data_IF_897329714197
#
_entry.id   IF_897329714197
#
_cell.length_a   1.000
_cell.length_b   1.000
_cell.length_c   1.000
_cell.angle_alpha   90.00
_cell.angle_beta   90.00
_cell.angle_gamma   90.00
#
_symmetry.space_group_name_H-M   'P 1'
#
loop_
_entity.id
_entity.type
_entity.pdbx_description
1 polymer ?
#
# COMPACT_ATOMS: atom_id res chain seq x y z
N UNK A 1 10.28 -23.40 19.01
CA UNK A 1 9.28 -23.09 18.46
C UNK A 1 9.58 -21.02 19.05
N UNK A 2 9.81 -20.50 17.38
CA UNK A 2 10.55 -19.29 17.42
C UNK A 2 9.32 -18.94 17.93
N UNK A 3 9.02 -17.68 19.50
CA UNK A 3 7.98 -16.65 19.40
C UNK A 3 8.16 -15.37 18.28
N UNK A 4 7.59 -15.26 17.25
CA UNK A 4 7.67 -14.38 16.66
C UNK A 4 7.45 -13.31 17.31
N UNK A 5 8.00 -12.05 17.71
CA UNK A 5 8.11 -10.85 18.62
C UNK A 5 6.96 -10.29 17.87
N UNK A 6 5.59 -10.69 17.72
CA UNK A 6 4.40 -9.33 17.43
C UNK A 6 4.38 -8.35 18.31
N UNK A 7 5.15 -7.53 17.04
CA UNK A 7 5.46 -5.64 17.81
C UNK A 7 3.67 -5.50 18.07
N UNK A 8 2.98 -5.60 18.90
CA UNK A 8 1.94 -5.18 19.15
C UNK A 8 1.48 -4.01 19.85
N UNK A 9 2.12 -3.05 19.93
CA UNK A 9 2.31 -1.92 19.77
C UNK A 9 1.98 -1.29 19.13
N UNK A 10 0.72 -0.21 19.05
CA UNK A 10 0.58 0.42 17.58
C UNK A 10 1.55 2.04 17.44
N UNK A 11 2.14 2.16 16.60
CA UNK A 11 3.25 3.32 16.67
C UNK A 11 2.21 4.73 16.40
N UNK A 12 2.65 5.63 16.98
CA UNK A 12 1.92 7.24 17.11
C UNK A 12 2.75 8.28 15.76
N UNK A 13 1.53 8.71 14.87
CA UNK A 13 2.40 10.07 14.57
C UNK A 13 3.57 10.35 14.60
N UNK A 14 4.67 10.47 14.60
CA UNK A 14 6.21 10.93 14.64
C UNK A 14 7.02 10.30 15.33
N UNK A 15 6.81 8.65 15.65
CA UNK A 15 7.31 7.79 16.02
C UNK A 15 8.47 7.48 14.66
N UNK A 16 9.70 7.25 15.36
CA UNK A 16 10.95 6.94 14.81
C UNK A 16 10.74 5.68 13.94
N UNK A 17 11.16 5.16 12.98
CA UNK A 17 11.19 3.95 12.35
C UNK A 17 12.25 3.60 11.44
N UNK A 18 12.06 2.03 11.44
CA UNK A 18 13.36 1.47 10.18
C UNK A 18 12.58 0.77 9.56
N UNK A 19 12.71 0.53 8.29
CA UNK A 19 12.54 -0.58 7.17
C UNK A 19 12.87 -1.73 7.37
N UNK A 20 12.22 -2.63 7.90
CA UNK A 20 13.15 -4.17 8.51
C UNK A 20 13.06 -5.42 7.20
N UNK A 21 12.13 -4.43 5.74
CA UNK A 21 12.23 -5.60 4.53
C UNK A 21 13.03 -4.81 3.80
N UNK A 22 13.00 -4.81 2.44
CA UNK A 22 12.88 -3.87 1.30
C UNK A 22 12.06 -3.77 0.87
N UNK A 23 11.32 -2.38 1.29
CA UNK A 23 9.68 -2.05 0.53
C UNK A 23 10.19 -1.19 -0.86
N UNK A 24 9.41 -0.96 -1.44
CA UNK A 24 9.06 -0.12 -3.18
C UNK A 24 10.21 1.23 -2.75
N UNK A 25 11.02 0.85 -3.35
CA UNK A 25 12.13 2.32 -3.54
C UNK A 25 12.87 2.39 -2.33
N UNK A 26 12.59 1.94 -1.04
CA UNK A 26 13.29 1.60 0.23
C UNK A 26 13.85 0.65 0.51
N UNK A 27 15.65 0.70 0.96
CA UNK A 27 16.25 -0.45 1.53
C UNK A 27 15.74 -0.60 2.35
N UNK A 28 15.78 -2.19 2.87
CA UNK A 28 15.98 -2.38 4.22
C UNK A 28 17.21 -1.65 4.92
N UNK A 29 16.49 -1.30 6.38
CA UNK A 29 17.41 -0.64 7.13
C UNK A 29 17.26 0.89 7.02
N UNK A 30 16.83 1.29 5.92
CA UNK A 30 16.32 2.71 5.86
C UNK A 30 15.79 2.73 6.77
N UNK A 31 15.74 4.64 7.78
CA UNK A 31 15.26 5.06 8.97
C UNK A 31 14.27 5.65 8.32
N UNK A 32 13.23 6.22 8.91
CA UNK A 32 11.56 6.99 8.86
C UNK A 32 11.77 7.29 9.76
N UNK A 33 9.70 8.61 9.71
CA UNK A 33 9.41 8.89 10.55
C UNK A 33 8.34 8.23 9.99
N UNK A 34 6.93 7.93 10.89
CA UNK A 34 5.38 7.81 10.99
C UNK A 34 4.85 8.75 10.70
N UNK A 35 4.10 9.41 9.69
CA UNK A 35 3.57 10.85 9.40
C UNK A 35 2.04 10.70 9.62
N UNK A 36 1.50 9.32 8.97
CA UNK A 36 0.16 9.36 9.64
C UNK A 36 -0.56 7.80 10.04
N UNK A 37 -0.78 7.26 11.03
CA UNK A 37 -1.74 6.53 10.92
C UNK A 37 -3.14 6.03 10.85
N UNK A 38 -3.77 5.00 10.03
CA UNK A 38 -5.01 4.91 9.35
C UNK A 38 -5.78 3.70 9.83
N UNK A 39 -6.98 3.58 10.19
CA UNK A 39 -7.59 2.36 10.44
C UNK A 39 -7.93 2.19 12.48
N UNK A 40 -8.92 1.08 12.57
CA UNK A 40 -9.02 0.70 13.57
C UNK A 40 -8.47 -0.43 13.90
N UNK A 41 -9.21 -1.53 13.71
CA UNK A 41 -8.54 -2.93 13.51
C UNK A 41 -7.47 -3.44 12.45
N UNK A 42 -7.46 -3.10 10.97
CA UNK A 42 -6.28 -2.76 10.01
C UNK A 42 -5.63 -1.47 10.05
N UNK A 43 -4.79 -1.47 11.07
CA UNK A 43 -3.83 -0.37 10.80
C UNK A 43 -2.62 -0.47 9.20
N UNK A 44 -2.62 0.84 9.50
CA UNK A 44 -2.14 0.93 8.14
C UNK A 44 -1.23 2.85 8.62
N UNK A 45 0.19 2.61 7.88
CA UNK A 45 1.08 3.29 8.06
C UNK A 45 1.49 4.50 6.72
N UNK A 46 1.65 5.63 7.30
CA UNK A 46 2.53 6.15 6.29
C UNK A 46 3.25 6.57 6.93
N UNK A 47 4.62 6.37 6.50
CA UNK A 47 6.03 6.87 6.82
C UNK A 47 7.08 7.59 5.34
N UNK A 48 7.33 8.62 5.97
CA UNK A 48 8.65 9.34 5.68
C UNK A 48 9.72 9.09 5.96
N UNK A 49 10.28 8.10 4.50
CA UNK A 49 11.76 7.37 4.62
C UNK A 49 12.72 8.47 4.43
N UNK A 50 14.03 8.24 5.45
CA UNK A 50 15.33 9.32 4.74
C UNK A 50 15.96 9.17 3.62
N UNK A 51 15.57 8.21 2.58
CA UNK A 51 16.21 8.18 1.46
C UNK A 51 14.93 9.40 0.63
N UNK A 52 13.97 9.84 1.16
CA UNK A 52 13.26 10.89 0.12
C UNK A 52 11.53 9.90 -0.07
N UNK A 53 11.38 8.55 0.27
CA UNK A 53 10.92 8.22 -0.46
C UNK A 53 9.39 8.29 0.70
N UNK A 54 8.36 8.92 0.45
CA UNK A 54 6.87 8.80 1.16
C UNK A 54 6.03 7.10 0.42
N UNK A 55 6.40 5.93 1.74
CA UNK A 55 5.29 5.04 1.09
C UNK A 55 4.05 5.04 2.50
N UNK A 56 2.62 5.05 1.74
CA UNK A 56 1.80 4.76 2.16
C UNK A 56 0.86 3.18 2.37
N UNK A 57 0.02 2.83 3.46
CA UNK A 57 -0.30 1.70 3.43
C UNK A 57 0.93 0.59 4.12
N UNK A 58 1.53 0.73 4.70
CA UNK A 58 3.09 -0.03 5.44
C UNK A 58 2.29 -0.32 6.48
N UNK A 59 2.27 -1.97 6.67
CA UNK A 59 2.12 -2.93 7.59
C UNK A 59 2.62 -2.94 8.79
N UNK A 60 2.41 -2.76 10.43
CA UNK A 60 3.51 -3.00 11.08
C UNK A 60 4.81 -4.06 11.06
N UNK A 61 4.50 -5.34 9.90
CA UNK A 61 5.62 -6.33 10.45
C UNK A 61 6.86 -5.66 9.85
N UNK A 62 6.44 -4.65 8.39
CA UNK A 62 7.58 -4.50 7.65
C UNK A 62 8.25 -3.14 8.34
N UNK A 63 8.03 -2.58 9.46
CA UNK A 63 8.59 -1.24 10.11
C UNK A 63 8.53 -1.58 11.51
N UNK A 64 9.92 -1.02 12.13
CA UNK A 64 10.25 -1.74 13.39
C UNK A 64 11.07 -0.21 13.93
N UNK A 65 10.80 0.06 15.62
CA UNK A 65 11.08 0.90 15.95
C UNK A 65 12.49 0.73 16.43
N UNK A 66 13.30 1.87 16.54
CA UNK A 66 14.93 1.35 17.06
C UNK A 66 15.36 0.49 17.78
N UNK A 67 14.30 0.31 18.80
CA UNK A 67 14.61 -0.80 19.98
C UNK A 67 14.65 -2.18 19.17
N UNK A 68 13.47 -2.38 18.74
CA UNK A 68 13.07 -3.72 18.32
C UNK A 68 13.57 -4.05 16.39
N UNK A 69 14.57 -2.94 16.06
CA UNK A 69 15.38 -2.98 15.23
C UNK A 69 16.82 -3.36 15.86
N UNK A 70 17.69 -3.21 16.51
CA UNK A 70 18.67 -3.45 17.61
C UNK A 70 18.14 -4.60 18.06
N UNK A 71 17.39 -4.84 18.67
CA UNK A 71 16.89 -6.99 19.56
C UNK A 71 17.00 -7.96 18.09
N UNK A 72 16.34 -7.45 16.81
CA UNK A 72 16.91 -8.12 15.55
C UNK A 72 17.97 -8.51 15.35
N UNK A 73 18.96 -7.22 14.96
CA UNK A 73 20.48 -7.66 14.82
C UNK A 73 21.02 -8.41 15.75
N UNK A 74 20.64 -8.29 17.22
CA UNK A 74 21.34 -9.01 18.30
C UNK A 74 21.26 -10.25 17.72
N UNK A 75 19.68 -10.94 17.83
CA UNK A 75 19.05 -12.36 17.73
C UNK A 75 19.38 -13.03 16.63
N UNK A 76 20.33 -12.30 15.53
CA UNK A 76 21.11 -13.06 14.33
C UNK A 76 19.69 -13.46 13.67
N UNK A 77 19.32 -12.29 12.63
CA UNK A 77 18.84 -12.39 11.33
C UNK A 77 18.50 -13.68 10.69
N UNK A 78 17.25 -14.44 11.00
CA UNK A 78 16.52 -15.48 10.34
C UNK A 78 15.31 -14.56 10.20
N UNK A 79 14.57 -15.60 9.17
CA UNK A 79 13.64 -15.13 8.43
C UNK A 79 13.09 -13.76 7.52
N UNK A 80 13.80 -13.79 6.65
CA UNK A 80 13.88 -13.16 5.35
C UNK A 80 13.05 -14.52 4.38
N UNK A 81 12.13 -14.54 4.77
CA UNK A 81 11.04 -15.47 4.09
C UNK A 81 9.84 -14.19 3.36
N UNK A 82 10.54 -13.65 2.17
CA UNK A 82 9.38 -13.02 1.28
C UNK A 82 8.21 -13.85 0.59
N UNK A 83 7.47 -13.22 1.40
CA UNK A 83 6.05 -13.69 0.93
C UNK A 83 5.76 -11.91 -0.22
N UNK A 84 6.63 -12.63 -1.28
CA UNK A 84 6.19 -11.96 -2.14
C UNK A 84 4.77 -11.22 -2.21
N UNK A 85 4.96 -9.93 -2.89
CA UNK A 85 4.22 -8.83 -3.00
C UNK A 85 3.40 -9.76 -4.13
N UNK A 86 2.20 -10.36 -4.05
CA UNK A 86 1.46 -10.93 -5.46
C UNK A 86 1.02 -9.58 -5.69
N UNK A 87 1.81 -8.62 -6.45
CA UNK A 87 1.31 -8.01 -7.83
C UNK A 87 0.63 -9.00 -8.49
N UNK A 88 -0.91 -9.61 -8.41
CA UNK A 88 -1.50 -9.88 -9.17
C UNK A 88 -1.43 -8.86 -10.36
N UNK A 89 -0.34 -9.00 -11.70
CA UNK A 89 -0.88 -8.60 -12.49
C UNK A 89 -0.48 -10.50 -13.00
N UNK A 90 -2.02 -11.21 -13.38
CA UNK A 90 -2.71 -10.51 -14.54
C UNK A 90 -4.17 -11.57 -14.11
N UNK A 91 -5.56 -11.30 -14.42
CA UNK A 91 -5.59 -10.88 -16.29
C UNK A 91 -7.22 -10.66 -15.96
N UNK A 92 -7.28 -9.82 -15.52
CA UNK A 92 -8.52 -9.32 -15.42
C UNK A 92 -8.84 -8.60 -16.88
N UNK A 93 -9.04 -9.52 -17.98
CA UNK A 93 -9.85 -8.92 -19.11
C UNK A 93 -10.63 -7.80 -18.93
N UNK A 94 -9.40 -7.20 -19.50
CA UNK A 94 -9.74 -5.69 -20.38
C UNK A 94 -10.76 -6.01 -21.23
N UNK A 95 -12.18 -5.26 -21.25
CA UNK A 95 -12.64 -5.76 -22.37
C UNK A 95 -12.33 -5.52 -24.18
N UNK A 96 -12.28 -6.61 -24.56
CA UNK A 96 -11.28 -6.47 -25.81
C UNK A 96 -11.75 -5.20 -26.49
N UNK A 97 -10.93 -4.76 -26.99
CA UNK A 97 -10.81 -3.60 -27.94
C UNK A 97 -11.94 -3.48 -28.72
N UNK A 98 -13.19 -3.37 -28.17
CA UNK A 98 -14.31 -3.25 -29.71
C UNK A 98 -15.16 -1.93 -29.75
N UNK A 99 -13.96 -1.25 -30.27
CA UNK A 99 -13.88 -0.12 -30.91
C UNK A 99 -13.97 1.11 -29.85
N UNK A 100 -13.07 1.63 -29.66
CA UNK A 100 -13.06 2.92 -29.14
C UNK A 100 -13.70 3.65 -29.76
N UNK A 101 -15.18 3.84 -29.51
CA UNK A 101 -16.14 5.21 -29.46
C UNK A 101 -16.27 5.80 -28.36
N UNK A 102 -16.57 7.35 -28.77
CA UNK A 102 -17.13 8.23 -27.23
C UNK A 102 -17.60 9.08 -28.29
N UNK A 103 -18.92 9.93 -27.50
CA UNK A 103 -19.34 10.89 -27.98
C UNK A 103 -18.81 12.25 -28.12
N UNK A 104 -18.62 13.00 -28.81
CA UNK A 104 -18.39 13.96 -28.93
C UNK A 104 -19.29 15.43 -28.43
N UNK A 105 -19.46 15.71 -27.63
CA UNK A 105 -20.69 17.11 -26.75
C UNK A 105 -19.83 17.97 -27.30
N UNK A 106 -20.19 19.06 -27.74
CA UNK A 106 -19.54 20.59 -27.74
C UNK A 106 -17.96 20.67 -28.24
N UNK A 107 -17.32 19.37 -28.78
CA UNK A 107 -16.40 19.15 -29.15
C UNK A 107 -14.75 18.37 -28.00
N UNK A 108 -15.93 18.17 -27.38
CA UNK A 108 -15.40 17.40 -25.68
C UNK A 108 -16.09 15.71 -26.23
N UNK A 109 -14.82 15.01 -26.57
CA UNK A 109 -14.81 13.37 -26.30
C UNK A 109 -15.45 12.93 -24.87
N UNK A 110 -16.53 12.54 -24.76
CA UNK A 110 -16.82 11.82 -23.29
C UNK A 110 -16.50 10.22 -24.01
N UNK A 111 -15.84 9.38 -23.61
CA UNK A 111 -15.35 7.83 -23.26
C UNK A 111 -17.05 7.18 -23.09
N UNK A 112 -16.90 5.75 -23.57
CA UNK A 112 -18.14 5.10 -23.86
C UNK A 112 -18.27 4.69 -22.39
N UNK A 113 -17.08 4.09 -21.58
CA UNK A 113 -16.74 3.77 -20.37
C UNK A 113 -17.72 4.64 -19.14
N UNK A 114 -17.85 6.24 -19.43
CA UNK A 114 -18.62 7.14 -18.75
C UNK A 114 -20.19 7.09 -19.09
N UNK A 115 -20.24 6.99 -20.44
CA UNK A 115 -21.46 6.87 -20.04
C UNK A 115 -22.38 5.49 -19.82
N UNK A 116 -21.55 4.42 -19.81
CA UNK A 116 -22.48 3.05 -19.51
C UNK A 116 -22.64 3.18 -17.59
N UNK A 117 -21.08 4.03 -17.37
CA UNK A 117 -21.55 4.36 -15.90
C UNK A 117 -22.68 5.28 -15.09
N UNK A 118 -22.65 5.90 -16.28
CA UNK A 118 -23.61 7.13 -15.88
C UNK A 118 -25.10 6.72 -16.11
N UNK A 119 -25.69 5.70 -17.13
CA UNK A 119 -26.71 5.04 -17.40
C UNK A 119 -26.93 3.96 -15.91
N UNK A 120 -25.71 2.96 -15.35
CA UNK A 120 -26.02 2.16 -14.41
C UNK A 120 -26.26 2.64 -13.53
N UNK A 121 -25.65 3.91 -13.08
CA UNK A 121 -26.56 4.81 -11.94
C UNK A 121 -27.55 5.66 -11.98
N UNK A 122 -27.97 5.56 -13.22
CA UNK A 122 -29.62 5.78 -13.26
C UNK A 122 -30.84 4.80 -13.01
N UNK A 123 -29.97 3.85 -13.64
CA UNK A 123 -30.77 2.24 -13.76
C UNK A 123 -31.03 2.46 -11.56
N UNK A 124 -30.18 2.42 -11.22
CA UNK A 124 -30.02 2.13 -9.41
C UNK A 124 -30.58 3.05 -9.24
N UNK A 125 -31.15 4.41 -9.42
CA UNK A 125 -32.38 5.64 -8.99
C UNK A 125 -33.05 5.54 -8.93
N UNK A 126 -33.63 4.89 -9.95
CA UNK A 126 -34.87 4.52 -10.84
C UNK A 126 -35.66 5.37 -11.22
N UNK A 127 -35.47 6.50 -12.40
CA UNK A 127 -35.66 7.05 -13.30
C UNK A 127 -35.87 6.15 -14.46
#
# INVERSE_FOLDING_TARGET
MAETAESTTVLRPGAAVIAGDKLRNVPEGTAGKVSLVIGLSWIRYWVDFANGESLGSVNRRNIFTPAEWKSREEDGGADGDGAAGASAADDGAGPADAGGGGVAVNGVLVPQLLLDRAKAARERVGA
#
